data_IF_208281752391
#
_entry.id   IF_208281752391
#
_cell.length_a   1.000
_cell.length_b   1.000
_cell.length_c   1.000
_cell.angle_alpha   90.00
_cell.angle_beta   90.00
_cell.angle_gamma   90.00
#
_symmetry.space_group_name_H-M   'P 1'
#
loop_
_entity.id
_entity.type
_entity.pdbx_description
1 polymer ?
#
# COMPACT_ATOMS: atom_id res chain seq x y z
N UNK A 1 -8.90 -0.72 -12.21
CA UNK A 1 -9.30 -0.23 -13.35
C UNK A 1 -8.63 1.61 -12.80
N UNK A 2 -9.00 2.02 -11.80
CA UNK A 2 -8.86 3.68 -11.09
C UNK A 2 -7.79 3.58 -11.38
N UNK A 3 -6.36 3.28 -10.94
CA UNK A 3 -5.19 2.77 -11.10
C UNK A 3 -4.72 3.09 -12.55
N UNK A 4 -5.07 2.20 -13.45
CA UNK A 4 -4.51 2.17 -14.89
C UNK A 4 -5.90 3.87 -15.48
N UNK A 5 -6.86 4.48 -15.16
CA UNK A 5 -7.23 5.32 -15.68
C UNK A 5 -6.35 6.79 -14.92
N UNK A 6 -5.78 6.26 -13.79
CA UNK A 6 -4.94 7.59 -13.24
C UNK A 6 -3.56 8.20 -13.67
N UNK A 7 -3.06 7.01 -14.53
CA UNK A 7 -1.77 7.00 -15.20
C UNK A 7 -2.12 7.52 -17.10
N UNK A 8 -3.12 7.50 -17.52
CA UNK A 8 -3.35 6.92 -18.76
C UNK A 8 -3.13 8.80 -19.22
N UNK A 9 -2.34 8.97 -20.01
CA UNK A 9 -2.04 10.46 -20.18
C UNK A 9 -3.26 11.10 -21.18
N UNK A 10 -4.32 10.20 -22.03
CA UNK A 10 -5.41 10.04 -22.75
C UNK A 10 -6.87 10.68 -22.07
N UNK A 11 -6.52 10.78 -21.23
CA UNK A 11 -7.80 10.83 -19.94
C UNK A 11 -8.92 12.46 -20.45
N UNK A 12 -8.69 12.97 -21.33
CA UNK A 12 -9.44 14.21 -21.75
C UNK A 12 -10.98 13.71 -21.80
N UNK A 13 -11.63 12.34 -21.47
CA UNK A 13 -13.08 12.06 -21.77
C UNK A 13 -13.75 12.82 -20.14
N UNK A 14 -14.42 13.75 -20.13
CA UNK A 14 -15.38 14.56 -19.18
C UNK A 14 -15.91 13.62 -18.13
N UNK A 15 -16.31 12.04 -18.96
CA UNK A 15 -17.06 11.39 -17.98
C UNK A 15 -16.33 10.28 -17.05
N UNK A 16 -15.08 10.24 -17.70
CA UNK A 16 -13.79 9.24 -16.98
C UNK A 16 -13.77 10.26 -15.90
N UNK A 17 -12.72 11.75 -16.25
CA UNK A 17 -12.39 12.27 -14.98
C UNK A 17 -13.66 12.37 -13.59
N UNK A 18 -15.12 12.30 -13.92
CA UNK A 18 -16.11 12.27 -13.04
C UNK A 18 -16.46 11.09 -12.14
N UNK A 19 -15.92 9.62 -12.60
CA UNK A 19 -16.03 8.64 -12.39
C UNK A 19 -14.68 8.53 -11.54
N UNK A 20 -13.82 9.26 -12.03
CA UNK A 20 -12.46 9.13 -10.96
C UNK A 20 -12.64 10.06 -9.94
N UNK A 21 -12.95 11.33 -9.84
CA UNK A 21 -13.24 12.03 -8.91
C UNK A 21 -14.51 11.52 -7.81
N UNK A 22 -15.08 10.85 -8.60
CA UNK A 22 -16.16 9.88 -7.15
C UNK A 22 -15.80 9.11 -6.90
N UNK A 23 -14.99 8.38 -7.44
CA UNK A 23 -13.84 7.16 -6.83
C UNK A 23 -13.01 7.27 -5.49
N UNK A 24 -12.39 8.74 -6.22
CA UNK A 24 -11.37 9.09 -4.95
C UNK A 24 -12.15 10.16 -3.84
N UNK A 25 -13.54 10.24 -4.06
CA UNK A 25 -14.15 10.73 -2.89
C UNK A 25 -14.51 10.13 -1.90
N UNK A 26 -14.97 8.44 -2.12
CA UNK A 26 -15.37 7.65 -1.92
C UNK A 26 -14.36 7.00 -1.07
N UNK A 27 -13.07 6.72 -1.39
CA UNK A 27 -11.43 6.60 -0.78
C UNK A 27 -11.85 7.19 0.51
N UNK A 28 -11.53 8.88 0.28
CA UNK A 28 -11.66 9.62 1.33
C UNK A 28 -12.36 9.45 2.29
N UNK A 29 -13.63 9.66 2.01
CA UNK A 29 -15.19 8.82 2.76
C UNK A 29 -14.94 8.38 3.46
N UNK A 30 -14.62 6.86 2.64
CA UNK A 30 -14.16 5.66 3.40
C UNK A 30 -13.34 5.16 4.89
N UNK A 31 -12.44 5.99 4.73
CA UNK A 31 -11.46 6.25 6.18
C UNK A 31 -11.77 6.45 7.00
N UNK A 32 -11.76 5.13 8.04
CA UNK A 32 -11.78 5.43 9.56
C UNK A 32 -11.46 6.71 10.07
N UNK A 33 -12.41 7.90 10.28
CA UNK A 33 -11.72 9.00 10.80
C UNK A 33 -11.08 8.77 12.49
N UNK A 34 -10.48 7.62 12.89
CA UNK A 34 -10.17 7.65 14.04
C UNK A 34 -8.53 6.94 14.10
N UNK A 35 -8.73 5.77 13.37
CA UNK A 35 -7.22 4.91 12.77
C UNK A 35 -6.78 5.45 11.79
N UNK A 36 -7.63 6.23 10.81
CA UNK A 36 -7.24 6.91 9.52
C UNK A 36 -6.79 5.33 8.72
N UNK A 37 -7.51 4.50 8.48
CA UNK A 37 -7.49 3.34 7.03
C UNK A 37 -8.76 2.70 6.79
N UNK A 38 -8.65 2.06 6.04
CA UNK A 38 -9.89 1.56 5.44
C UNK A 38 -10.93 0.72 6.04
N UNK A 39 -11.90 -0.02 6.12
CA UNK A 39 -12.43 -1.18 6.74
C UNK A 39 -12.45 -1.88 5.09
N UNK A 40 -13.09 -3.24 5.25
CA UNK A 40 -13.08 -3.63 3.89
C UNK A 40 -14.75 -3.70 3.43
N UNK A 41 -15.79 -2.90 4.29
CA UNK A 41 -16.71 -2.61 3.64
C UNK A 41 -17.07 -1.33 4.48
N UNK A 42 -18.04 -0.54 4.61
CA UNK A 42 -19.06 0.39 5.01
C UNK A 42 -19.38 -0.45 6.02
N UNK A 43 -19.34 0.47 7.06
CA UNK A 43 -20.14 -0.27 8.84
C UNK A 43 -19.24 -2.06 9.30
N UNK A 44 -17.90 -2.35 8.60
CA UNK A 44 -17.34 -3.30 9.16
C UNK A 44 -15.91 -2.96 9.83
N UNK A 45 -15.91 -3.87 11.09
CA UNK A 45 -14.66 -3.52 11.67
C UNK A 45 -13.29 -4.45 10.92
N UNK A 46 -13.38 -4.73 10.14
CA UNK A 46 -12.14 -5.73 9.13
C UNK A 46 -11.55 -4.50 8.64
N UNK A 47 -10.19 -4.63 9.33
CA UNK A 47 -9.27 -3.14 8.40
C UNK A 47 -8.14 -3.96 8.14
N UNK A 48 -8.20 -4.43 6.52
CA UNK A 48 -7.03 -5.27 5.73
C UNK A 48 -6.48 -4.65 4.74
N UNK A 49 -5.19 -5.42 4.48
CA UNK A 49 -3.97 -4.91 2.86
C UNK A 49 -5.26 -4.86 2.10
N UNK A 50 -6.02 -5.55 1.48
CA UNK A 50 -6.74 -5.59 0.16
C UNK A 50 -7.77 -4.14 -0.19
N UNK A 51 -7.89 -3.71 1.12
CA UNK A 51 -8.53 -2.42 1.09
C UNK A 51 -7.71 -1.32 0.98
N UNK A 52 -6.73 -1.32 1.81
CA UNK A 52 -5.46 -0.36 2.34
C UNK A 52 -4.51 0.44 1.35
N UNK A 53 -4.15 -1.10 0.58
CA UNK A 53 -2.71 -1.29 -0.38
C UNK A 53 -3.69 -0.51 -1.49
N UNK A 54 -4.38 -0.87 -2.32
CA UNK A 54 -4.93 -0.10 -3.27
C UNK A 54 -5.53 1.46 -3.07
N UNK A 55 -5.48 1.93 -1.36
CA UNK A 55 -6.50 3.01 -0.96
C UNK A 55 -5.08 3.91 -1.01
N UNK A 56 -4.16 3.35 -0.80
CA UNK A 56 -2.61 4.10 -0.09
C UNK A 56 -2.49 4.43 -1.83
N UNK A 57 -1.78 3.40 -2.69
CA UNK A 57 -1.61 3.74 -4.21
C UNK A 57 -2.68 5.13 -4.80
N UNK A 58 -4.20 4.72 -4.68
CA UNK A 58 -4.97 6.25 -5.32
C UNK A 58 -4.39 7.43 -4.42
N UNK A 59 -4.68 7.47 -3.08
CA UNK A 59 -4.23 8.56 -2.38
C UNK A 59 -2.87 9.22 -2.98
N UNK A 60 -1.50 8.17 -3.05
CA UNK A 60 -0.39 8.78 -3.23
C UNK A 60 -0.51 9.15 -4.67
N UNK A 61 -1.25 8.80 -5.68
CA UNK A 61 -1.45 9.44 -6.99
C UNK A 61 -2.47 10.49 -7.04
N UNK A 62 -3.21 10.68 -6.23
CA UNK A 62 -3.78 12.13 -6.08
C UNK A 62 -2.94 13.16 -5.47
N UNK A 63 -1.73 13.00 -5.12
CA UNK A 63 -1.13 14.06 -4.26
C UNK A 63 -1.28 14.04 -2.67
N UNK A 64 -2.29 12.87 -2.37
CA UNK A 64 -2.50 12.85 -0.67
C UNK A 64 -1.13 11.92 -0.07
N UNK A 65 -0.10 12.49 0.18
CA UNK A 65 1.09 11.74 0.19
C UNK A 65 1.23 11.38 1.93
N UNK A 66 0.44 12.33 2.61
CA UNK A 66 0.38 11.89 4.19
C UNK A 66 -0.45 11.53 4.28
N UNK A 67 -1.83 10.66 3.93
CA UNK A 67 -2.55 10.14 3.68
C UNK A 67 -2.15 8.71 3.28
N UNK A 68 -1.86 8.61 2.34
CA UNK A 68 -1.06 7.19 1.75
C UNK A 68 0.15 6.81 2.64
N UNK A 69 0.85 7.66 2.98
CA UNK A 69 1.69 7.26 3.95
C UNK A 69 1.38 6.41 5.77
N UNK A 70 0.29 7.63 6.41
CA UNK A 70 0.02 6.83 7.43
C UNK A 70 -1.02 5.71 7.13
N UNK A 71 -1.52 5.45 5.94
CA UNK A 71 -1.95 3.82 5.74
C UNK A 71 -0.91 2.44 5.75
N UNK A 72 0.15 3.04 5.01
CA UNK A 72 1.50 2.24 4.65
C UNK A 72 2.09 2.07 6.12
N UNK A 73 2.38 3.27 6.69
CA UNK A 73 2.85 3.24 7.90
C UNK A 73 2.16 1.91 8.95
N UNK A 74 0.87 2.16 8.91
CA UNK A 74 0.18 1.74 9.84
C UNK A 74 -0.22 0.31 9.57
N UNK A 75 -0.20 -0.36 7.91
CA UNK A 75 -0.10 -1.82 7.94
C UNK A 75 1.61 -2.52 7.96
N UNK A 76 2.66 -1.52 7.73
CA UNK A 76 3.90 -1.60 8.61
C UNK A 76 4.36 -2.04 9.98
N UNK A 77 3.07 -1.39 10.84
CA UNK A 77 3.63 -1.07 12.18
C UNK A 77 2.47 -2.38 13.05
N UNK A 78 1.86 -3.00 12.03
CA UNK A 78 0.51 -3.97 12.51
C UNK A 78 0.52 -5.31 11.95
N UNK A 79 0.84 -5.28 10.58
CA UNK A 79 0.49 -6.53 9.51
C UNK A 79 1.64 -7.25 8.90
N UNK A 80 2.74 -6.21 9.81
CA UNK A 80 4.29 -7.37 9.17
C UNK A 80 4.66 -8.71 10.12
N UNK A 81 4.93 -9.90 9.77
CA UNK A 81 4.97 -10.94 10.43
C UNK A 81 6.49 -11.06 11.09
N UNK A 82 7.27 -12.03 11.69
CA UNK A 82 8.09 -12.26 11.80
C UNK A 82 9.32 -12.72 10.46
N UNK A 83 8.60 -12.99 9.97
CA UNK A 83 9.06 -13.27 8.54
C UNK A 83 9.53 -12.28 7.34
N UNK A 84 8.65 -10.95 7.90
CA UNK A 84 9.46 -9.97 7.03
C UNK A 84 7.32 -9.84 6.02
N UNK A 85 7.01 -10.69 5.88
CA UNK A 85 5.80 -11.00 5.25
C UNK A 85 4.34 -9.98 5.46
N UNK A 86 3.71 -9.03 4.66
CA UNK A 86 2.41 -8.18 5.07
C UNK A 86 1.00 -9.49 5.34
N UNK A 87 0.58 -9.78 6.75
CA UNK A 87 -0.73 -10.06 6.57
C UNK A 87 -1.48 -9.82 6.49
N UNK A 88 -2.90 -10.57 6.20
CA UNK A 88 -4.46 -9.84 5.58
C UNK A 88 -4.81 -8.78 6.53
N UNK A 89 -5.08 -8.96 7.71
CA UNK A 89 -6.15 -7.71 8.21
C UNK A 89 -6.04 -7.74 9.72
N UNK A 90 -6.65 -6.82 10.62
CA UNK A 90 -6.68 -6.63 11.90
C UNK A 90 -8.25 -6.83 12.08
N UNK A 91 -9.49 -8.14 12.59
CA UNK A 91 -10.55 -7.53 12.56
C UNK A 91 -10.85 -6.81 14.34
N UNK A 92 -11.77 -5.77 14.61
CA UNK A 92 -11.58 -5.69 15.94
C UNK A 92 -12.74 -5.75 16.60
N UNK A 93 -12.92 -6.84 17.58
CA UNK A 93 -13.64 -7.34 18.22
C UNK A 93 -13.99 -7.18 19.27
N UNK A 94 -15.17 -7.44 20.17
CA UNK A 94 -15.53 -6.85 21.50
C UNK A 94 -14.41 -7.37 22.52
N UNK A 95 -13.79 -8.26 22.60
CA UNK A 95 -12.65 -8.92 23.32
C UNK A 95 -11.24 -8.18 23.05
N UNK A 96 -11.18 -7.21 21.46
CA UNK A 96 -9.86 -6.78 21.23
C UNK A 96 -9.65 -6.77 19.89
N UNK A 97 -8.62 -6.46 19.60
CA UNK A 97 -8.02 -6.70 17.76
C UNK A 97 -7.50 -8.15 17.93
N UNK A 98 -8.19 -9.31 16.69
CA UNK A 98 -7.75 -10.34 15.79
C UNK A 98 -6.85 -9.85 15.22
N UNK A 99 -5.58 -10.32 14.99
CA UNK A 99 -4.85 -10.54 13.70
C UNK A 99 -5.34 -11.62 12.79
N UNK A 100 -5.65 -11.55 11.39
CA UNK A 100 -6.03 -11.97 10.87
C UNK A 100 -4.40 -12.63 9.95
N UNK A 101 -3.70 -13.99 10.45
CA UNK A 101 -2.57 -13.88 10.10
C UNK A 101 -2.50 -14.58 8.37
N UNK A 102 -3.48 -14.78 7.95
CA UNK A 102 -3.34 -15.28 6.05
C UNK A 102 -2.22 -14.46 5.19
N UNK A 103 -1.30 -15.02 4.71
CA UNK A 103 -0.35 -14.06 4.05
C UNK A 103 -0.55 -14.52 2.30
N UNK A 104 -1.43 -13.48 1.79
CA UNK A 104 -1.26 -13.49 0.58
C UNK A 104 -0.60 -12.83 -0.45
N UNK A 105 -0.03 -13.48 -1.93
CA UNK A 105 0.75 -12.95 -2.88
C UNK A 105 0.29 -11.68 -3.27
N UNK A 106 -0.79 -11.38 -3.77
CA UNK A 106 -1.26 -9.82 -3.71
C UNK A 106 -1.48 -8.72 -2.56
N UNK A 107 -1.77 -9.39 -1.31
CA UNK A 107 -1.37 -8.52 -0.34
C UNK A 107 0.51 -7.67 -0.30
N UNK A 108 1.17 -8.54 -0.66
CA UNK A 108 2.19 -8.26 -0.94
C UNK A 108 2.87 -6.57 -1.67
N UNK A 109 1.90 -7.54 -3.17
CA UNK A 109 2.02 -6.79 -4.31
C UNK A 109 1.70 -5.43 -4.18
N UNK A 110 0.46 -5.35 -3.67
CA UNK A 110 0.04 -4.16 -3.30
C UNK A 110 0.64 -2.81 -2.37
N UNK A 111 1.10 -3.68 -1.26
CA UNK A 111 1.96 -2.67 -0.35
C UNK A 111 3.24 -2.38 -1.20
N UNK A 112 3.70 -3.32 -1.83
CA UNK A 112 5.23 -3.06 -2.42
C UNK A 112 4.41 -1.74 -3.30
N UNK A 113 3.69 -1.76 -4.45
CA UNK A 113 2.84 -0.84 -5.21
C UNK A 113 2.78 0.56 -4.38
N UNK A 114 2.17 0.50 -3.13
CA UNK A 114 2.12 1.73 -2.74
C UNK A 114 3.51 2.09 -1.96
N UNK A 115 4.34 1.81 -1.33
CA UNK A 115 5.26 2.01 -1.28
C UNK A 115 6.54 2.96 -2.46
N UNK A 116 5.94 2.18 -3.06
CA UNK A 116 6.54 3.10 -4.77
C UNK A 116 6.34 4.11 -5.16
N UNK A 117 4.46 3.99 -5.06
CA UNK A 117 4.07 5.91 -5.40
C UNK A 117 4.72 6.53 -4.54
N UNK A 118 4.34 6.01 -3.17
CA UNK A 118 5.29 7.37 -2.18
C UNK A 118 6.21 7.91 -2.48
N UNK A 119 6.98 6.72 -2.61
CA UNK A 119 8.08 7.30 -2.97
C UNK A 119 8.66 7.70 -3.99
N UNK A 120 8.22 7.70 -5.28
CA UNK A 120 8.21 8.49 -6.89
C UNK A 120 7.36 9.90 -6.36
N UNK A 121 6.26 10.04 -5.84
CA UNK A 121 5.45 11.46 -5.22
C UNK A 121 6.41 12.30 -4.55
N UNK A 122 7.13 11.53 -3.05
CA UNK A 122 8.03 12.13 -2.79
C UNK A 122 9.21 12.74 -3.13
N UNK A 123 9.96 11.90 -3.96
CA UNK A 123 10.71 12.36 -5.42
C UNK A 123 10.31 13.59 -6.34
N UNK A 124 9.56 13.67 -6.51
CA UNK A 124 8.69 14.65 -7.14
C UNK A 124 8.72 15.91 -6.73
N UNK A 125 8.00 15.84 -5.39
CA UNK A 125 7.90 16.90 -4.32
C UNK A 125 9.16 17.87 -4.26
N UNK A 126 10.22 16.76 -3.95
CA UNK A 126 11.70 17.38 -3.81
C UNK A 126 12.35 17.73 -4.83
N UNK A 127 12.09 17.56 -5.86
CA UNK A 127 12.54 18.05 -6.95
C UNK A 127 13.57 17.49 -7.33
N UNK A 128 13.92 16.32 -7.26
CA UNK A 128 15.12 15.19 -7.03
C UNK A 128 15.33 14.91 -7.92
N UNK A 129 15.98 14.90 -8.80
CA UNK A 129 16.63 14.49 -10.08
C UNK A 129 18.25 12.92 -9.70
N UNK A 130 18.53 13.51 -8.93
CA UNK A 130 19.74 12.44 -8.10
C UNK A 130 20.01 13.11 -6.65
N UNK A 131 20.13 11.80 -6.34
CA UNK A 131 20.38 11.88 -4.87
C UNK A 131 21.82 12.81 -4.21
N UNK A 132 22.34 12.88 -5.21
CA UNK A 132 23.73 13.48 -4.92
C UNK A 132 23.89 15.11 -4.78
N UNK A 133 22.76 15.58 -4.96
CA UNK A 133 22.40 17.32 -5.08
C UNK A 133 21.52 16.99 -4.13
N UNK A 134 21.41 17.43 -2.90
CA UNK A 134 20.45 18.01 -1.82
C UNK A 134 21.01 19.98 -1.26
N UNK A 135 20.21 20.23 -1.63
CA UNK A 135 20.57 21.68 -1.34
C UNK A 135 19.87 22.44 -0.48
N UNK A 136 18.86 22.18 0.35
CA UNK A 136 18.36 22.43 1.52
C UNK A 136 17.93 21.35 2.64
N UNK A 137 17.39 21.59 3.63
CA UNK A 137 17.14 20.83 5.04
C UNK A 137 15.60 20.41 4.40
N UNK A 138 14.58 20.70 3.29
CA UNK A 138 13.52 20.13 3.22
C UNK A 138 13.31 18.99 2.05
N UNK A 139 14.81 19.30 1.19
CA UNK A 139 14.81 18.17 0.48
C UNK A 139 15.56 16.69 1.14
N UNK A 140 16.23 16.89 1.92
CA UNK A 140 16.82 15.99 2.63
C UNK A 140 16.03 15.07 3.62
N UNK A 141 14.93 16.15 4.41
CA UNK A 141 13.50 15.29 4.59
C UNK A 141 13.08 14.27 3.72
N UNK A 142 12.39 14.74 2.53
CA UNK A 142 12.04 14.62 1.68
C UNK A 142 13.04 12.96 1.32
N UNK A 143 14.50 13.27 1.16
CA UNK A 143 15.14 12.36 0.68
C UNK A 143 15.05 10.89 1.72
N UNK A 144 15.37 11.74 2.67
CA UNK A 144 15.36 10.35 3.98
C UNK A 144 13.68 9.94 3.96
N UNK A 145 12.75 10.23 3.88
CA UNK A 145 11.28 9.65 3.91
C UNK A 145 11.12 9.10 2.76
N UNK A 146 11.54 9.40 1.27
CA UNK A 146 11.83 8.63 0.49
C UNK A 146 12.72 7.09 0.74
N UNK A 147 14.06 7.62 0.99
CA UNK A 147 14.72 6.05 1.27
C UNK A 147 14.16 5.29 2.45
N UNK A 148 12.98 5.48 3.65
CA UNK A 148 12.42 4.52 4.46
C UNK A 148 11.66 3.67 3.52
N UNK A 149 10.56 4.21 2.36
CA UNK A 149 10.09 3.54 1.45
C UNK A 149 11.06 3.07 0.58
N UNK A 150 11.73 2.74 0.18
CA UNK A 150 13.00 2.23 -0.62
C UNK A 150 13.22 0.80 0.05
N UNK A 151 13.62 1.11 1.51
CA UNK A 151 14.05 0.61 2.15
C UNK A 151 13.22 -0.57 2.59
N UNK A 152 12.10 -0.45 2.73
CA UNK A 152 10.31 -1.79 3.27
C UNK A 152 10.29 -2.06 1.95
N UNK A 153 10.04 -1.51 0.60
CA UNK A 153 10.15 -2.34 -0.39
C UNK A 153 11.32 -3.35 -0.89
N UNK A 154 12.36 -2.88 -0.46
CA UNK A 154 13.28 -4.11 -0.53
C UNK A 154 13.29 -5.34 0.63
N UNK A 155 12.90 -4.73 1.93
CA UNK A 155 12.69 -5.69 2.64
C UNK A 155 11.74 -6.72 2.59
N UNK A 156 10.50 -6.50 2.12
CA UNK A 156 9.66 -7.27 1.35
C UNK A 156 9.59 -8.20 0.11
N UNK A 157 10.94 -7.35 -1.03
CA UNK A 157 10.74 -7.80 -1.85
C UNK A 157 12.07 -9.03 -1.38
N UNK A 158 13.07 -9.04 -1.23
CA UNK A 158 13.43 -9.79 0.02
C UNK A 158 12.92 -11.30 0.54
N UNK A 159 11.70 -10.65 1.46
CA UNK A 159 10.99 -11.82 2.17
C UNK A 159 10.28 -12.49 0.82
N UNK A 160 9.65 -11.68 0.04
CA UNK A 160 9.00 -12.46 -0.85
C UNK A 160 9.94 -13.02 -1.91
N UNK A 161 10.93 -13.08 -2.26
CA UNK A 161 11.90 -14.06 -3.23
C UNK A 161 12.60 -15.09 -2.39
N UNK A 162 12.94 -14.92 -1.36
CA UNK A 162 13.04 -15.66 -0.41
C UNK A 162 12.22 -17.12 0.34
N UNK A 163 10.83 -16.37 0.73
CA UNK A 163 9.83 -17.00 1.55
C UNK A 163 8.57 -17.28 0.60
N UNK A 164 8.45 -16.83 -0.74
CA UNK A 164 7.66 -16.97 -1.54
C UNK A 164 7.73 -17.63 -2.79
N UNK A 165 8.83 -17.43 -3.14
CA UNK A 165 9.64 -17.91 -4.41
C UNK A 165 9.95 -19.50 -4.40
N UNK A 166 9.57 -20.09 -5.87
CA UNK A 166 10.03 -21.66 -5.61
C UNK A 166 11.29 -21.06 -6.63
N UNK A 167 12.32 -22.62 -6.32
CA UNK A 167 13.95 -22.18 -7.57
C UNK A 167 13.54 -21.67 -8.37
N UNK A 168 12.36 -22.02 -9.24
CA UNK A 168 12.48 -21.77 -10.57
C UNK A 168 11.95 -19.96 -10.43
N UNK A 169 11.62 -19.56 -9.28
CA UNK A 169 11.17 -18.33 -9.53
C UNK A 169 9.52 -17.85 -9.82
N UNK A 170 9.08 -18.65 -9.78
CA UNK A 170 7.86 -18.70 -9.11
C UNK A 170 7.08 -18.38 -8.00
N UNK A 171 5.78 -17.50 -7.87
CA UNK A 171 5.86 -16.99 -6.56
C UNK A 171 4.84 -18.24 -6.62
N UNK A 172 4.77 -18.65 -5.46
CA UNK A 172 3.77 -20.16 -4.66
C UNK A 172 2.73 -19.03 -3.65
N UNK A 173 2.08 -19.63 -2.79
CA UNK A 173 0.84 -19.15 -2.22
C UNK A 173 1.86 -19.61 -0.71
N UNK A 174 1.22 -18.97 0.18
CA UNK A 174 1.86 -18.76 1.79
C UNK A 174 0.31 -18.55 2.21
N UNK A 175 0.03 -19.42 3.34
CA UNK A 175 -1.33 -19.23 4.04
C UNK A 175 -0.82 -19.70 5.17
N UNK A 176 -1.50 -18.93 6.11
CA UNK A 176 -1.47 -19.83 7.84
C UNK A 176 -2.47 -20.89 8.27
N UNK A 177 -3.25 -21.18 7.34
CA UNK A 177 -4.00 -22.52 7.11
C UNK A 177 -3.55 -23.47 6.23
N UNK A 178 -2.81 -23.29 5.71
CA UNK A 178 -2.16 -24.52 4.38
C UNK A 178 -3.07 -24.94 3.53
N UNK A 179 -4.23 -24.14 3.56
CA UNK A 179 -5.11 -24.41 2.44
C UNK A 179 -4.53 -23.29 1.15
N UNK A 180 -3.90 -23.90 0.40
CA UNK A 180 -3.51 -22.85 -0.83
C UNK A 180 -4.68 -22.44 -1.77
N UNK A 181 -5.56 -21.44 -1.42
CA UNK A 181 -6.82 -21.04 -2.33
C UNK A 181 -6.11 -20.39 -3.35
N UNK A 182 -5.93 -21.52 -4.52
CA UNK A 182 -5.33 -20.76 -5.70
C UNK A 182 -7.28 -20.27 -6.42
N UNK A 183 -6.39 -19.19 -6.87
CA UNK A 183 -7.61 -19.09 -8.30
C UNK A 183 -7.76 -20.49 -9.27
N UNK A 184 -8.90 -21.25 -8.72
CA UNK A 184 -9.57 -22.23 -9.66
C UNK A 184 -10.26 -21.23 -10.74
#
# INVERSE_FOLDING_TARGET
LALAMGRAENLKKVKVHKRLGSLQRNIREGVDPTIGVLPWREGETFLNVPSNGPGAIMLALMGRINEARHIVDWIYDHLVDDDGFIMDGIRMRMDGPEIVKAIHPYCQGVVLGACLEIALALREKAGLTSLERIDTVQEAELAADMMHYITSIRGLVQAVATGMATPSGVINWKTGDGDGGLFK
#
